data_IF_648697198306
#
_entry.id   IF_648697198306
#
_cell.length_a   1.000
_cell.length_b   1.000
_cell.length_c   1.000
_cell.angle_alpha   90.00
_cell.angle_beta   90.00
_cell.angle_gamma   90.00
#
_symmetry.space_group_name_H-M   'P 1'
#
loop_
_entity.id
_entity.type
_entity.pdbx_description
1 polymer ?
#
# COMPACT_ATOMS: atom_id res chain seq x y z
N UNK A 1 -18.23 -11.99 31.61
CA UNK A 1 -16.83 -12.62 30.98
C UNK A 1 -16.35 -12.50 30.02
N UNK A 2 -17.22 -12.59 28.79
CA UNK A 2 -17.33 -12.54 27.17
C UNK A 2 -17.41 -11.18 26.65
N UNK A 3 -18.26 -10.03 27.21
CA UNK A 3 -18.38 -8.74 26.64
C UNK A 3 -17.08 -8.41 27.52
N UNK A 4 -16.56 -8.17 28.56
CA UNK A 4 -15.69 -7.26 28.89
C UNK A 4 -14.56 -7.81 27.92
N UNK A 5 -14.08 -8.91 27.94
CA UNK A 5 -12.80 -9.20 26.74
C UNK A 5 -13.02 -8.49 25.18
N UNK A 6 -14.48 -8.73 24.72
CA UNK A 6 -14.56 -8.37 23.71
C UNK A 6 -14.78 -6.62 23.61
N UNK A 7 -15.39 -5.73 24.44
CA UNK A 7 -14.56 -4.62 25.06
C UNK A 7 -13.15 -3.62 24.87
N UNK A 8 -12.56 -5.10 25.71
CA UNK A 8 -11.04 -4.90 25.62
C UNK A 8 -10.51 -5.29 23.93
N UNK A 9 -10.93 -5.84 23.53
CA UNK A 9 -10.29 -6.32 21.76
C UNK A 9 -10.58 -5.06 21.03
N UNK A 10 -11.72 -4.75 20.84
CA UNK A 10 -11.92 -3.32 20.18
C UNK A 10 -11.46 -2.15 20.79
N UNK A 11 -11.02 -1.83 21.78
CA UNK A 11 -10.43 -0.97 22.08
C UNK A 11 -9.09 -0.69 21.73
N UNK A 12 -8.35 -1.89 22.18
CA UNK A 12 -6.83 -2.30 21.50
C UNK A 12 -6.72 -2.23 19.97
N UNK A 13 -7.80 -2.56 19.39
CA UNK A 13 -7.77 -2.27 17.66
C UNK A 13 -8.15 -0.96 17.28
N UNK A 14 -9.16 -0.04 18.14
CA UNK A 14 -8.97 1.46 17.73
C UNK A 14 -8.04 1.80 18.78
N UNK A 15 -7.03 1.56 19.49
CA UNK A 15 -5.72 2.27 19.57
C UNK A 15 -5.19 2.08 18.66
N UNK A 16 -4.71 0.94 18.02
CA UNK A 16 -3.49 0.62 17.27
C UNK A 16 -3.76 1.24 15.99
N UNK A 17 -4.98 1.57 15.49
CA UNK A 17 -5.70 1.75 14.66
C UNK A 17 -5.23 3.53 14.81
N UNK A 18 -5.60 4.25 15.80
CA UNK A 18 -5.27 5.59 16.17
C UNK A 18 -3.50 6.26 16.03
N UNK A 19 -2.94 4.69 16.75
CA UNK A 19 -1.58 4.98 16.69
C UNK A 19 -0.32 5.17 15.39
N UNK A 20 -1.14 3.89 14.62
CA UNK A 20 -0.86 3.89 12.88
C UNK A 20 -1.68 4.98 12.14
N UNK A 21 -2.39 5.72 12.00
CA UNK A 21 -3.32 6.91 11.25
C UNK A 21 -2.57 7.97 11.54
N UNK A 22 -2.41 8.05 12.86
CA UNK A 22 -2.42 10.10 13.38
C UNK A 22 -0.75 10.34 12.38
N UNK A 23 0.11 9.57 12.65
CA UNK A 23 1.41 10.23 11.82
C UNK A 23 1.16 10.13 10.64
N UNK A 24 0.10 9.59 10.12
CA UNK A 24 -0.37 9.32 8.15
C UNK A 24 -0.81 10.68 7.96
N UNK A 25 -2.04 11.14 8.87
CA UNK A 25 -2.54 12.51 8.95
C UNK A 25 -1.33 13.90 8.96
N UNK A 26 -0.56 13.52 9.67
CA UNK A 26 0.35 14.43 9.77
C UNK A 26 0.97 14.77 8.73
N UNK A 27 1.66 13.87 8.31
CA UNK A 27 2.34 13.90 6.84
C UNK A 27 1.66 14.78 5.99
N UNK A 28 0.34 15.04 5.76
CA UNK A 28 -0.65 15.97 4.60
C UNK A 28 -0.07 16.93 4.14
N UNK A 29 0.30 17.99 5.35
CA UNK A 29 0.58 19.38 5.37
C UNK A 29 1.89 19.82 4.76
N UNK A 30 3.03 19.90 4.40
CA UNK A 30 3.71 19.72 3.73
C UNK A 30 3.69 19.82 2.46
N UNK A 31 3.71 20.96 1.65
CA UNK A 31 3.64 21.05 0.27
C UNK A 31 4.29 19.94 -1.02
N UNK A 32 3.49 19.10 -1.78
CA UNK A 32 4.21 18.10 -2.37
C UNK A 32 5.38 18.42 -3.47
N UNK A 33 6.67 17.50 -2.92
CA UNK A 33 7.66 17.48 -4.15
C UNK A 33 7.05 16.74 -4.96
N UNK A 34 7.15 16.86 -5.81
CA UNK A 34 7.18 15.17 -7.00
C UNK A 34 7.31 13.74 -6.41
N UNK A 35 8.41 13.75 -5.75
CA UNK A 35 8.69 12.42 -5.13
C UNK A 35 7.62 12.33 -3.90
N UNK A 36 6.84 13.52 -3.32
CA UNK A 36 5.46 12.96 -2.43
C UNK A 36 4.27 12.50 -2.72
N UNK A 37 4.11 12.61 -4.15
CA UNK A 37 2.76 12.13 -4.76
C UNK A 37 3.14 10.80 -5.00
N UNK A 38 4.18 10.24 -5.84
CA UNK A 38 4.55 8.82 -6.21
C UNK A 38 4.49 8.49 -4.47
N UNK A 39 5.18 8.56 -3.24
CA UNK A 39 5.40 8.08 -2.12
C UNK A 39 3.72 8.30 -1.22
N UNK A 40 3.07 8.85 -1.66
CA UNK A 40 1.45 9.14 -0.83
C UNK A 40 0.89 7.65 -2.02
N UNK A 41 0.80 7.90 -3.41
CA UNK A 41 0.24 6.66 -4.12
C UNK A 41 0.95 5.52 -3.73
N UNK A 42 2.13 5.16 -3.45
CA UNK A 42 2.77 3.81 -3.10
C UNK A 42 2.28 3.34 -1.84
N UNK A 43 2.12 4.43 -0.87
CA UNK A 43 1.90 4.30 0.87
C UNK A 43 0.24 3.66 0.68
N UNK A 44 -1.08 4.12 0.06
CA UNK A 44 -1.98 3.63 -0.17
C UNK A 44 -2.26 2.54 -0.84
N UNK A 45 -1.51 2.34 -2.14
CA UNK A 45 -2.02 1.03 -2.28
C UNK A 45 -0.80 -0.48 -1.23
N UNK A 46 -0.27 -0.09 -0.78
CA UNK A 46 0.51 -0.74 -0.06
C UNK A 46 -0.46 -1.11 1.68
N UNK A 47 -1.22 0.20 1.89
CA UNK A 47 -1.99 -0.08 2.94
C UNK A 47 -3.36 -0.62 2.41
N UNK A 48 -3.70 -0.39 1.72
CA UNK A 48 -4.88 -0.96 0.63
C UNK A 48 -4.48 -2.69 0.59
N UNK A 49 -3.70 -2.84 0.43
CA UNK A 49 -2.76 -4.65 0.27
C UNK A 49 -2.86 -5.27 1.42
N UNK A 50 -2.24 -4.38 2.65
CA UNK A 50 -2.06 -4.63 3.88
C UNK A 50 -3.56 -5.32 4.38
N UNK A 51 -4.62 -4.15 4.39
CA UNK A 51 -6.16 -4.57 4.29
C UNK A 51 -6.10 -5.85 3.76
N UNK A 52 -6.29 -6.06 2.74
CA UNK A 52 -6.27 -7.34 1.76
C UNK A 52 -6.24 -8.34 2.49
N UNK A 53 -5.17 -8.33 3.01
CA UNK A 53 -4.08 -9.81 3.59
C UNK A 53 -4.82 -9.68 5.54
N UNK A 54 -5.17 -8.77 5.84
CA UNK A 54 -6.14 -8.87 7.44
C UNK A 54 -7.33 -8.90 7.35
N UNK A 55 -8.18 -9.00 5.73
CA UNK A 55 -9.40 -9.44 5.80
C UNK A 55 -9.49 -10.97 5.53
N UNK A 56 -8.50 -11.71 4.92
CA UNK A 56 -7.86 -13.23 4.91
C UNK A 56 -7.79 -13.60 6.12
N UNK A 57 -7.34 -13.09 6.73
CA UNK A 57 -6.80 -13.80 8.38
C UNK A 57 -8.14 -13.81 9.25
N UNK A 58 -8.67 -12.76 9.04
CA UNK A 58 -9.91 -12.35 9.95
C UNK A 58 -10.68 -13.91 9.28
N UNK A 59 -11.10 -13.85 8.06
CA UNK A 59 -12.01 -14.93 7.75
C UNK A 59 -11.45 -16.33 8.32
N UNK A 60 -10.28 -16.50 7.84
CA UNK A 60 -9.43 -17.83 9.01
C UNK A 60 -10.22 -17.96 9.97
N UNK A 61 -9.87 -17.20 10.95
CA UNK A 61 -10.10 -16.72 12.51
C UNK A 61 -11.63 -17.43 12.13
N UNK A 62 -12.76 -16.68 11.72
CA UNK A 62 -14.14 -16.35 11.89
C UNK A 62 -14.40 -18.10 11.47
N UNK A 63 -13.73 -18.50 10.45
CA UNK A 63 -14.07 -20.05 10.19
C UNK A 63 -14.18 -21.04 11.46
N UNK A 64 -12.58 -20.86 11.99
CA UNK A 64 -12.27 -21.67 12.88
C UNK A 64 -12.79 -21.26 14.15
N UNK A 65 -13.77 -20.21 14.34
CA UNK A 65 -14.77 -19.92 15.84
C UNK A 65 -16.28 -20.51 15.29
N UNK A 66 -16.44 -20.89 13.69
CA UNK A 66 -17.27 -21.69 13.09
C UNK A 66 -18.35 -20.40 13.40
N UNK A 67 -18.07 -19.22 12.92
CA UNK A 67 -19.28 -18.36 12.55
C UNK A 67 -19.36 -18.60 11.07
N UNK A 68 -18.31 -19.08 9.88
CA UNK A 68 -18.66 -18.97 8.37
C UNK A 68 -18.23 -20.64 7.82
N UNK A 69 -18.94 -20.92 6.88
CA UNK A 69 -18.95 -22.39 6.06
C UNK A 69 -17.70 -22.06 5.76
N UNK A 70 -17.85 -23.11 5.00
CA UNK A 70 -16.03 -23.65 4.46
C UNK A 70 -16.61 -22.98 2.90
N UNK A 71 -18.01 -23.11 2.41
CA UNK A 71 -17.92 -22.78 0.94
C UNK A 71 -18.04 -20.98 1.23
N UNK A 72 -18.81 -20.42 2.40
CA UNK A 72 -18.03 -18.45 2.21
C UNK A 72 -16.98 -18.65 2.25
N UNK A 73 -15.86 -19.11 2.98
CA UNK A 73 -14.62 -19.04 3.33
C UNK A 73 -13.81 -19.23 2.01
N UNK A 74 -14.24 -20.08 1.21
CA UNK A 74 -13.22 -19.74 -0.19
C UNK A 74 -13.97 -18.99 -0.80
N UNK A 75 -15.07 -18.69 -1.05
CA UNK A 75 -15.40 -17.18 -2.19
C UNK A 75 -15.02 -16.07 -1.26
N UNK A 76 -14.83 -15.68 -0.41
CA UNK A 76 -14.48 -14.45 -0.02
C UNK A 76 -13.29 -14.46 0.25
N UNK A 77 -11.81 -15.70 0.71
CA UNK A 77 -10.63 -15.88 0.11
C UNK A 77 -10.26 -16.10 -1.50
N UNK A 78 -10.87 -16.22 -2.19
CA UNK A 78 -10.34 -15.87 -3.60
C UNK A 78 -11.14 -14.61 -3.96
N UNK A 79 -11.64 -13.68 -3.89
CA UNK A 79 -12.15 -12.59 -3.75
C UNK A 79 -11.02 -11.85 -3.43
N UNK A 80 -11.00 -11.93 -2.05
CA UNK A 80 -9.44 -10.79 -1.42
C UNK A 80 -8.41 -11.38 -1.99
N UNK A 81 -7.75 -12.77 -2.36
CA UNK A 81 -6.53 -12.79 -3.23
C UNK A 81 -6.42 -12.15 -4.19
N UNK A 82 -7.55 -12.54 -5.13
CA UNK A 82 -7.68 -11.24 -6.51
C UNK A 82 -7.31 -9.79 -6.44
N UNK A 83 -8.04 -9.60 -5.10
CA UNK A 83 -8.08 -7.69 -4.72
C UNK A 83 -6.46 -7.59 -4.52
N UNK A 84 -6.04 -8.35 -3.74
CA UNK A 84 -4.53 -8.69 -3.38
C UNK A 84 -3.33 -8.55 -4.89
N UNK A 85 -3.94 -9.30 -5.76
CA UNK A 85 -3.44 -9.50 -6.95
C UNK A 85 -3.19 -8.35 -7.81
N UNK A 86 -4.37 -7.95 -8.04
CA UNK A 86 -4.80 -6.23 -8.41
C UNK A 86 -3.42 -4.94 -7.70
N UNK A 87 -3.85 -4.97 -6.83
CA UNK A 87 -3.04 -4.31 -5.99
C UNK A 87 -1.45 -4.19 -5.88
N UNK A 88 -1.11 -5.59 -6.37
CA UNK A 88 0.36 -5.78 -6.56
C UNK A 88 0.90 -5.26 -7.58
N UNK A 89 -0.05 -5.79 -8.48
CA UNK A 89 0.16 -5.21 -10.18
C UNK A 89 0.41 -3.76 -10.38
N UNK A 90 -0.42 -3.34 -9.61
CA UNK A 90 -0.31 -1.47 -9.69
C UNK A 90 0.97 -0.82 -8.92
N UNK A 91 1.02 -1.61 -8.02
CA UNK A 91 2.77 -1.23 -7.40
C UNK A 91 3.12 -1.61 -8.17
N UNK A 92 3.81 -2.70 -8.55
CA UNK A 92 4.46 -2.85 -9.74
C UNK A 92 4.85 -2.20 -11.14
N UNK A 93 3.71 -1.13 -11.36
CA UNK A 93 3.10 -0.47 -12.57
C UNK A 93 3.82 0.72 -11.96
N UNK A 94 3.49 1.38 -11.26
CA UNK A 94 3.85 2.15 -10.62
C UNK A 94 5.57 2.53 -9.92
N UNK A 95 5.97 1.64 -9.71
CA UNK A 95 7.60 1.37 -9.56
C UNK A 95 8.02 1.10 -10.82
N UNK A 96 7.66 0.65 -12.12
CA UNK A 96 8.15 0.61 -13.37
C UNK A 96 8.50 2.53 -14.25
N UNK A 97 7.12 2.86 -13.67
CA UNK A 97 6.68 4.22 -14.03
C UNK A 97 8.11 4.95 -13.48
N UNK A 98 7.76 4.74 -12.34
CA UNK A 98 9.68 5.78 -12.04
C UNK A 98 10.82 5.41 -12.21
N UNK A 99 11.08 4.31 -12.64
CA UNK A 99 12.38 4.27 -13.21
C UNK A 99 12.58 4.27 -14.31
N UNK A 100 11.06 4.56 -15.23
CA UNK A 100 11.80 5.11 -17.05
C UNK A 100 11.49 6.79 -16.69
N UNK A 101 10.82 6.86 -15.66
CA UNK A 101 11.09 8.47 -15.74
C UNK A 101 12.42 9.12 -14.86
N UNK A 102 13.27 8.04 -14.16
CA UNK A 102 14.43 8.58 -13.74
C UNK A 102 15.76 8.35 -14.89
N UNK A 103 15.02 7.05 -15.43
CA UNK A 103 16.06 6.61 -17.31
C UNK A 103 16.13 7.62 -17.62
N UNK A 104 14.92 8.54 -18.15
CA UNK A 104 14.32 9.29 -19.31
C UNK A 104 15.30 11.18 -18.75
N UNK A 105 15.22 10.95 -17.47
CA UNK A 105 15.54 12.75 -16.90
C UNK A 105 17.37 12.43 -16.83
N UNK A 106 17.94 11.35 -16.60
CA UNK A 106 19.20 11.13 -16.95
C UNK A 106 19.74 11.21 -18.44
N UNK A 107 19.05 10.69 -19.28
CA UNK A 107 19.74 10.97 -20.82
C UNK A 107 19.47 12.37 -20.80
N UNK A 108 18.19 13.08 -20.93
CA UNK A 108 18.23 14.50 -20.81
C UNK A 108 19.21 15.26 -20.32
N UNK A 109 19.75 14.71 -19.46
CA UNK A 109 20.91 15.06 -18.32
C UNK A 109 22.32 15.17 -19.16
N UNK A 110 22.63 14.18 -19.81
CA UNK A 110 23.54 13.41 -20.68
C UNK A 110 23.65 14.13 -21.94
N UNK A 111 22.43 14.49 -22.56
CA UNK A 111 22.34 15.16 -23.91
C UNK A 111 22.76 16.74 -23.80
N UNK A 112 22.57 17.04 -22.53
CA UNK A 112 22.98 18.64 -22.37
C UNK A 112 24.29 18.84 -22.40
N UNK A 113 24.84 17.71 -21.46
CA UNK A 113 26.16 17.92 -21.26
C UNK A 113 26.99 17.80 -22.44
N UNK A 114 26.31 16.44 -23.36
CA UNK A 114 27.32 16.38 -24.79
C UNK A 114 26.89 18.02 -25.48
N UNK A 115 25.97 18.96 -25.86
CA UNK A 115 25.53 20.07 -26.31
C UNK A 115 26.57 20.85 -25.90
N UNK A 116 26.99 21.03 -24.63
CA UNK A 116 27.25 22.05 -23.78
C UNK A 116 29.53 21.67 -23.90
N UNK A 117 29.35 20.51 -24.18
CA UNK A 117 30.91 19.67 -24.62
C UNK A 117 30.96 19.71 -26.26
N UNK A 118 31.14 20.77 -27.37
CA UNK A 118 31.53 20.35 -28.35
C UNK A 118 32.63 19.42 -28.30
N UNK A 119 32.88 18.81 -29.09
CA UNK A 119 34.42 17.88 -29.34
C UNK A 119 35.19 19.35 -29.39
N UNK A 120 36.69 18.69 -28.40
CA UNK A 120 37.71 19.91 -28.78
C UNK A 120 37.86 20.14 -30.19
N UNK A 121 38.05 21.05 -30.56
CA UNK A 121 39.19 22.12 -31.61
C UNK A 121 40.49 21.01 -31.87
#
# INVERSE_FOLDING_TARGET
MTIIVGIGALALLAWAAMFVGYPLLKAQREPPARDSEYERQRQELLFQRDNAYAAIQELEADHRLGNLSREDLRALEEQYTLRAAVLLKELDTLEQGMAQQADAEIEKAVARYRRARPAGS
#
